data_IF_374560100951
#
_entry.id   IF_374560100951
#
_cell.length_a   1.000
_cell.length_b   1.000
_cell.length_c   1.000
_cell.angle_alpha   90.00
_cell.angle_beta   90.00
_cell.angle_gamma   90.00
#
_symmetry.space_group_name_H-M   'P 1'
#
loop_
_entity.id
_entity.type
_entity.pdbx_description
1 polymer ?
#
# COMPACT_ATOMS: atom_id res chain seq x y z
N UNK A 1 -9.66 21.19 -23.81
CA UNK A 1 -10.67 21.67 -22.34
C UNK A 1 -9.20 22.87 -22.44
N UNK A 2 -9.94 24.35 -22.50
CA UNK A 2 -9.04 25.21 -22.05
C UNK A 2 -9.20 26.27 -20.98
N UNK A 3 -7.95 26.11 -20.34
CA UNK A 3 -7.69 27.21 -18.93
C UNK A 3 -6.94 27.95 -18.99
N UNK A 4 -7.20 29.35 -18.24
CA UNK A 4 -6.96 30.52 -17.92
C UNK A 4 -5.89 30.67 -16.59
N UNK A 5 -4.53 30.77 -17.02
CA UNK A 5 -3.91 30.92 -16.13
C UNK A 5 -3.07 31.99 -16.02
N UNK A 6 -2.18 32.38 -15.26
CA UNK A 6 -1.17 33.45 -15.06
C UNK A 6 0.42 32.79 -15.30
N UNK A 7 0.62 33.16 -16.40
CA UNK A 7 2.49 32.65 -17.07
C UNK A 7 2.93 32.83 -15.75
N UNK A 8 3.17 33.73 -15.07
CA UNK A 8 4.39 33.95 -14.20
C UNK A 8 4.05 33.02 -13.28
N UNK A 9 2.97 32.13 -12.85
CA UNK A 9 2.49 31.23 -11.37
C UNK A 9 3.42 29.83 -12.09
N UNK A 10 2.72 29.48 -13.79
CA UNK A 10 3.46 28.13 -13.96
C UNK A 10 4.55 28.51 -14.58
N UNK A 11 5.45 29.76 -14.67
CA UNK A 11 6.71 29.52 -15.12
C UNK A 11 7.83 29.28 -14.32
N UNK A 12 7.26 29.85 -12.95
CA UNK A 12 8.14 29.86 -11.59
C UNK A 12 8.24 28.16 -10.96
N UNK A 13 7.39 27.38 -11.48
CA UNK A 13 7.18 25.95 -10.43
C UNK A 13 7.78 25.02 -11.71
N UNK A 14 7.11 25.50 -13.10
CA UNK A 14 7.69 24.21 -14.12
C UNK A 14 8.19 24.42 -15.34
N UNK A 15 9.19 23.10 -15.10
CA UNK A 15 10.65 23.71 -16.23
C UNK A 15 10.27 23.15 -17.77
N UNK A 16 9.07 22.57 -17.85
CA UNK A 16 8.06 22.07 -19.10
C UNK A 16 7.77 23.58 -19.62
N UNK A 17 7.05 24.51 -18.64
CA UNK A 17 6.70 25.77 -19.10
C UNK A 17 7.15 26.86 -19.08
N UNK A 18 8.39 26.88 -18.63
CA UNK A 18 9.79 27.65 -19.49
C UNK A 18 10.29 27.22 -19.89
N UNK A 19 10.04 26.06 -20.92
CA UNK A 19 10.77 25.68 -22.16
C UNK A 19 9.76 25.68 -23.31
N UNK A 20 8.50 25.74 -23.21
CA UNK A 20 7.53 25.76 -24.04
C UNK A 20 7.29 26.70 -24.63
N UNK A 21 7.55 26.51 -26.00
CA UNK A 21 7.03 27.81 -27.37
C UNK A 21 5.74 28.44 -27.05
N UNK A 22 5.41 29.84 -26.74
CA UNK A 22 4.06 29.80 -26.60
C UNK A 22 3.56 30.41 -28.42
N UNK A 23 2.52 29.70 -28.59
CA UNK A 23 2.13 29.82 -30.16
C UNK A 23 1.00 31.37 -30.01
N UNK A 24 1.63 31.99 -30.83
CA UNK A 24 0.64 32.92 -31.20
C UNK A 24 1.53 34.62 -30.83
N UNK A 25 2.04 34.56 -31.96
CA UNK A 25 2.80 36.26 -32.42
C UNK A 25 1.49 36.86 -33.53
N UNK A 26 0.81 35.78 -34.27
CA UNK A 26 0.45 35.98 -35.63
C UNK A 26 -1.14 35.96 -35.75
N UNK A 27 -1.75 35.03 -35.08
CA UNK A 27 -3.29 35.03 -34.98
C UNK A 27 -4.55 34.85 -33.98
N UNK A 28 -4.20 35.32 -32.73
CA UNK A 28 -4.46 35.54 -31.46
C UNK A 28 -4.18 36.27 -30.57
N UNK A 29 -5.00 37.27 -29.76
CA UNK A 29 -5.12 38.24 -28.88
C UNK A 29 -4.24 37.81 -27.46
N UNK A 30 -4.56 36.33 -27.36
CA UNK A 30 -4.04 36.15 -26.07
C UNK A 30 -3.42 34.57 -26.41
N UNK A 31 -1.89 34.52 -25.67
CA UNK A 31 -0.56 33.49 -25.58
C UNK A 31 -1.05 32.64 -25.31
N UNK A 32 -1.22 31.49 -25.81
CA UNK A 32 -1.45 30.18 -25.89
C UNK A 32 -0.44 28.80 -25.49
N UNK A 33 -0.28 27.93 -24.75
CA UNK A 33 0.08 27.36 -24.55
C UNK A 33 -0.33 25.98 -24.34
N UNK A 34 0.07 25.12 -25.33
CA UNK A 34 -0.88 23.68 -25.89
C UNK A 34 -0.20 22.60 -24.86
N UNK A 35 -0.47 21.02 -24.24
CA UNK A 35 0.29 20.41 -23.75
C UNK A 35 -0.20 19.06 -24.33
N UNK A 36 1.21 18.94 -24.62
CA UNK A 36 1.35 17.85 -26.24
C UNK A 36 0.44 16.45 -25.20
N UNK A 37 -0.01 15.77 -26.14
CA UNK A 37 -1.19 14.82 -25.77
C UNK A 37 -0.05 13.42 -25.53
N UNK A 38 1.35 13.54 -25.74
CA UNK A 38 2.16 12.46 -25.76
C UNK A 38 2.79 12.57 -23.82
N UNK A 39 2.71 13.50 -23.32
CA UNK A 39 2.89 13.71 -22.43
C UNK A 39 1.62 12.97 -21.14
N UNK A 40 0.52 12.48 -21.30
CA UNK A 40 -0.24 11.58 -20.72
C UNK A 40 -1.41 12.33 -19.76
N UNK A 41 -1.01 13.65 -19.48
CA UNK A 41 -1.75 14.88 -18.70
C UNK A 41 -2.95 14.96 -18.88
N UNK A 42 -3.50 14.28 -17.32
CA UNK A 42 -5.07 14.17 -17.53
C UNK A 42 -5.76 15.48 -17.02
N UNK A 43 -6.76 15.96 -17.60
CA UNK A 43 -7.85 16.74 -17.33
C UNK A 43 -7.67 17.14 -15.87
N UNK A 44 -8.10 16.10 -14.87
CA UNK A 44 -8.55 16.22 -13.93
C UNK A 44 -7.32 16.35 -12.97
N UNK A 45 -6.30 15.47 -13.75
CA UNK A 45 -5.18 16.26 -12.69
C UNK A 45 -4.51 17.15 -12.59
N UNK A 46 -4.75 18.13 -13.55
CA UNK A 46 -4.28 19.46 -13.85
C UNK A 46 -5.34 20.15 -13.30
N UNK A 47 -6.39 20.14 -13.41
CA UNK A 47 -7.89 20.71 -12.72
C UNK A 47 -7.22 20.45 -10.56
N UNK A 48 -6.34 19.56 -10.40
CA UNK A 48 -5.95 19.37 -9.22
C UNK A 48 -4.76 20.37 -8.48
N UNK A 49 -3.71 20.29 -9.88
CA UNK A 49 -2.91 21.24 -9.67
C UNK A 49 -3.07 22.57 -10.02
N UNK A 50 -4.33 22.95 -10.54
CA UNK A 50 -4.82 24.44 -10.54
C UNK A 50 -4.93 24.88 -9.30
N UNK A 51 -6.03 24.06 -8.82
CA UNK A 51 -6.66 23.87 -7.14
C UNK A 51 -5.46 24.39 -6.26
N UNK A 52 -4.16 23.49 -6.28
CA UNK A 52 -3.51 23.88 -5.55
C UNK A 52 -2.40 25.06 -5.47
N UNK A 53 -1.75 25.25 -6.95
CA UNK A 53 -1.36 26.80 -7.41
C UNK A 53 -1.94 27.92 -6.79
N UNK A 54 -3.52 27.98 -6.72
CA UNK A 54 -4.45 28.82 -6.29
C UNK A 54 -5.08 28.79 -4.79
N UNK A 55 -3.99 27.83 -4.23
CA UNK A 55 -4.44 27.43 -3.23
C UNK A 55 -6.21 27.36 -2.39
N UNK A 56 -6.66 26.70 -3.56
CA UNK A 56 -7.94 25.91 -3.49
C UNK A 56 -8.35 25.06 -2.07
N UNK A 57 -7.48 23.87 -2.40
CA UNK A 57 -6.82 23.03 -1.68
C UNK A 57 -5.08 22.79 -1.53
N UNK A 58 -4.64 22.88 -0.39
CA UNK A 58 -3.38 22.78 0.10
C UNK A 58 -2.81 21.55 -0.01
N UNK A 59 -1.43 20.64 -0.33
CA UNK A 59 -1.15 19.79 -0.23
C UNK A 59 -0.87 19.49 1.52
N UNK A 60 -1.32 18.97 2.14
CA UNK A 60 -1.74 18.90 3.25
C UNK A 60 -1.58 17.37 3.73
N UNK A 61 -1.23 17.13 5.15
CA UNK A 61 -1.64 15.60 5.59
C UNK A 61 -2.84 15.51 5.78
N UNK A 62 -3.95 15.97 5.63
CA UNK A 62 -5.52 16.14 5.87
C UNK A 62 -6.19 15.93 4.26
N UNK A 63 -5.30 16.02 3.37
CA UNK A 63 -5.44 16.40 2.09
C UNK A 63 -5.89 14.94 1.40
N UNK A 64 -7.39 14.79 0.46
CA UNK A 64 -7.26 13.54 0.42
C UNK A 64 -6.53 12.94 -0.78
N UNK A 65 -6.69 11.55 -0.78
CA UNK A 65 -5.54 10.88 -1.18
C UNK A 65 -5.40 11.02 -2.98
N UNK A 66 -6.63 11.44 -3.70
CA UNK A 66 -6.82 11.82 -5.07
C UNK A 66 -6.14 12.44 -5.39
N UNK A 67 -5.88 13.88 -4.14
CA UNK A 67 -5.37 15.07 -4.52
C UNK A 67 -4.33 15.17 -4.62
N UNK A 68 -3.21 14.20 -3.76
CA UNK A 68 -1.91 14.21 -3.61
C UNK A 68 -1.87 13.38 -4.83
N UNK A 69 -2.34 11.92 -5.55
CA UNK A 69 -1.96 10.89 -6.13
C UNK A 69 -2.01 12.28 -7.77
N UNK A 70 -2.95 12.71 -7.89
CA UNK A 70 -3.04 13.55 -9.40
C UNK A 70 -2.05 14.80 -9.00
N UNK A 71 -1.57 15.37 -7.85
CA UNK A 71 -0.81 16.39 -8.38
C UNK A 71 0.71 15.44 -8.09
N UNK A 72 0.78 14.27 -7.49
CA UNK A 72 2.31 13.89 -7.75
C UNK A 72 2.14 13.41 -9.28
N UNK A 73 1.04 12.68 -9.93
CA UNK A 73 1.56 12.22 -11.37
C UNK A 73 1.75 13.87 -12.62
N UNK A 74 0.64 14.63 -11.93
CA UNK A 74 0.80 15.77 -13.11
C UNK A 74 2.13 16.66 -12.82
N UNK A 75 2.55 16.70 -11.43
CA UNK A 75 4.24 17.39 -11.65
C UNK A 75 5.62 16.57 -11.86
N UNK A 76 5.41 15.33 -12.20
CA UNK A 76 6.34 14.73 -12.13
C UNK A 76 7.32 15.07 -13.51
N UNK A 77 8.60 14.58 -13.48
CA UNK A 77 9.34 15.15 -14.62
C UNK A 77 8.84 14.57 -15.85
N UNK A 78 7.93 13.63 -15.79
CA UNK A 78 7.60 13.09 -17.06
C UNK A 78 6.01 13.80 -17.89
N UNK A 79 6.09 14.79 -16.99
CA UNK A 79 4.75 15.60 -17.37
C UNK A 79 5.04 17.17 -17.49
N UNK A 80 4.76 17.56 -16.55
CA UNK A 80 4.54 19.05 -16.52
C UNK A 80 5.96 19.57 -15.81
N UNK A 81 6.91 18.44 -15.66
CA UNK A 81 8.16 18.93 -14.57
C UNK A 81 8.33 19.83 -13.38
N UNK A 82 7.60 19.97 -12.38
CA UNK A 82 7.51 20.66 -10.99
C UNK A 82 8.02 20.31 -9.98
N UNK A 83 9.42 20.45 -9.90
CA UNK A 83 9.91 19.19 -9.09
C UNK A 83 9.73 19.36 -7.77
N UNK A 84 9.70 20.84 -6.80
CA UNK A 84 9.02 20.90 -5.57
C UNK A 84 7.56 20.73 -5.33
N UNK A 85 6.85 20.92 -6.18
CA UNK A 85 5.63 20.18 -6.00
C UNK A 85 5.71 18.76 -5.57
N UNK A 86 6.55 17.87 -6.59
CA UNK A 86 6.19 16.47 -7.22
C UNK A 86 6.97 15.83 -5.78
N UNK A 87 8.51 16.63 -5.13
CA UNK A 87 8.90 16.61 -4.00
C UNK A 87 7.81 16.26 -2.71
N UNK A 88 6.98 17.17 -2.71
CA UNK A 88 6.42 17.54 -1.24
C UNK A 88 4.86 16.30 -1.54
N UNK A 89 4.57 16.38 -2.58
CA UNK A 89 3.49 15.55 -3.70
C UNK A 89 4.14 13.75 -2.95
N UNK A 90 5.19 13.76 -3.25
CA UNK A 90 6.06 12.33 -2.49
C UNK A 90 5.85 12.34 -1.25
N UNK A 91 6.67 13.27 -0.27
CA UNK A 91 6.51 13.06 0.90
C UNK A 91 5.08 12.96 1.73
N UNK A 92 4.41 13.70 1.23
CA UNK A 92 2.64 13.31 1.80
C UNK A 92 2.15 12.02 1.09
N UNK A 93 1.98 11.52 0.03
CA UNK A 93 1.94 9.91 -0.16
C UNK A 93 2.61 9.60 0.74
N UNK A 94 4.11 9.25 0.74
CA UNK A 94 4.51 8.28 2.17
C UNK A 94 4.05 8.68 3.28
N UNK A 95 3.81 9.42 3.97
CA UNK A 95 3.17 9.67 5.12
C UNK A 95 2.05 9.31 5.24
N UNK A 96 0.99 8.91 3.73
CA UNK A 96 -0.36 8.38 4.03
C UNK A 96 -0.45 6.83 4.10
N UNK A 97 0.87 6.10 3.83
CA UNK A 97 1.01 4.78 4.07
C UNK A 97 1.87 4.20 5.07
N UNK A 98 1.46 4.04 6.44
CA UNK A 98 2.44 3.55 6.86
C UNK A 98 3.44 2.05 6.81
N UNK A 99 4.21 2.24 7.09
CA UNK A 99 5.31 0.77 6.69
C UNK A 99 6.14 0.31 7.93
N UNK A 100 6.13 -0.94 8.27
CA UNK A 100 7.20 -1.30 9.58
C UNK A 100 7.14 -2.55 9.80
N UNK A 101 7.78 -2.77 11.12
CA UNK A 101 7.43 -4.48 11.43
C UNK A 101 6.18 -4.32 12.49
N UNK A 102 5.49 -2.90 12.73
CA UNK A 102 4.54 -2.94 13.93
C UNK A 102 3.10 -3.34 13.47
N UNK A 103 2.08 -3.34 14.19
CA UNK A 103 0.57 -3.22 13.46
C UNK A 103 0.22 -1.96 12.49
N UNK A 104 -0.57 -1.72 12.12
CA UNK A 104 -0.92 -0.48 11.31
C UNK A 104 -1.88 -0.68 10.60
N UNK A 105 -2.47 0.43 10.46
CA UNK A 105 -4.05 0.60 9.56
C UNK A 105 -3.73 0.64 8.14
N UNK A 106 -4.54 -0.50 7.26
CA UNK A 106 -4.53 -0.51 6.11
C UNK A 106 -4.77 0.32 5.40
N UNK A 107 -4.61 1.33 4.48
CA UNK A 107 -4.96 2.38 3.76
C UNK A 107 -6.66 1.98 2.85
N UNK A 108 -7.21 2.91 2.37
CA UNK A 108 -7.70 2.73 1.22
C UNK A 108 -7.05 3.48 0.33
N UNK A 109 -7.61 3.04 -1.23
CA UNK A 109 -6.73 3.08 -2.65
C UNK A 109 -5.32 2.20 -2.45
N UNK A 110 -4.99 1.06 -1.81
CA UNK A 110 -4.15 0.38 -2.18
C UNK A 110 -3.29 0.35 -3.33
N UNK A 111 -3.89 -0.20 -4.21
CA UNK A 111 -3.19 -0.69 -5.95
C UNK A 111 -3.13 0.61 -6.34
N UNK A 112 -3.25 1.81 -6.34
CA UNK A 112 -3.02 2.92 -7.10
C UNK A 112 -1.89 3.84 -6.50
N UNK A 113 -2.01 3.45 -5.00
CA UNK A 113 -0.82 3.66 -4.60
C UNK A 113 0.42 3.06 -4.72
N UNK A 114 0.30 1.96 -4.84
CA UNK A 114 1.57 0.83 -5.04
C UNK A 114 1.67 1.43 -6.40
N UNK A 115 0.71 1.35 -7.64
CA UNK A 115 1.29 1.50 -8.87
C UNK A 115 1.95 3.02 -8.98
N UNK A 116 1.57 3.84 -8.29
CA UNK A 116 2.39 5.52 -8.30
C UNK A 116 3.48 4.89 -7.11
N UNK A 117 3.69 4.42 -6.10
CA UNK A 117 4.81 4.15 -5.63
C UNK A 117 5.83 3.65 -6.65
N UNK A 118 5.79 1.98 -7.20
CA UNK A 118 6.53 1.61 -8.34
C UNK A 118 6.89 2.51 -9.80
N UNK A 119 5.58 3.50 -9.84
CA UNK A 119 6.17 4.16 -11.08
C UNK A 119 7.23 5.54 -10.71
N UNK A 120 6.99 5.93 -9.68
CA UNK A 120 7.83 7.01 -9.03
C UNK A 120 8.86 6.73 -7.92
N UNK A 121 9.52 5.00 -7.71
CA UNK A 121 10.00 4.57 -7.30
C UNK A 121 10.30 4.97 -6.23
N UNK A 122 9.11 4.78 -4.91
CA UNK A 122 8.86 5.38 -3.79
C UNK A 122 9.12 3.82 -2.68
N UNK A 123 10.32 3.67 -2.55
CA UNK A 123 10.37 2.51 -2.31
C UNK A 123 9.86 2.27 -0.78
N UNK A 124 10.32 3.52 0.21
CA UNK A 124 10.00 3.39 1.44
C UNK A 124 8.46 3.09 2.27
N UNK A 125 7.49 3.10 1.18
CA UNK A 125 6.03 2.40 1.61
C UNK A 125 5.94 1.50 0.39
N UNK A 126 6.66 0.92 -0.03
CA UNK A 126 6.05 -0.48 -0.97
C UNK A 126 6.18 -1.48 -0.19
N UNK A 127 6.54 -1.71 0.52
CA UNK A 127 6.61 -3.28 1.44
C UNK A 127 5.18 -2.92 2.70
N UNK A 128 4.89 -2.13 3.17
CA UNK A 128 3.66 -1.77 3.78
C UNK A 128 2.27 -1.94 3.18
N UNK A 129 2.07 -1.23 1.52
CA UNK A 129 1.28 -1.71 0.41
C UNK A 129 1.50 -2.81 -0.10
N UNK A 130 2.40 -3.78 -0.27
CA UNK A 130 2.13 -5.17 -0.55
C UNK A 130 1.71 -6.06 0.51
N UNK A 131 2.09 -5.92 1.79
CA UNK A 131 1.51 -6.44 3.03
C UNK A 131 0.20 -5.74 2.86
N UNK A 132 -0.09 -4.66 2.88
CA UNK A 132 -1.85 -4.44 3.18
C UNK A 132 -2.39 -5.22 1.77
N UNK A 133 -2.32 -4.94 0.70
CA UNK A 133 -2.67 -5.86 -0.33
C UNK A 133 -3.14 -7.47 -0.04
N UNK A 134 -2.05 -7.92 0.60
CA UNK A 134 -2.14 -9.60 1.07
C UNK A 134 -3.25 -9.55 1.74
N UNK A 135 -3.39 -8.47 3.10
CA UNK A 135 -3.51 -8.66 4.45
C UNK A 135 -5.36 -8.15 4.33
N UNK A 136 -6.12 -7.56 2.64
CA UNK A 136 -6.98 -6.65 2.58
C UNK A 136 -8.00 -7.59 1.10
N UNK A 137 -6.84 -8.36 0.44
CA UNK A 137 -7.19 -8.65 -0.79
C UNK A 137 -7.25 -10.34 -0.42
N UNK A 138 -8.51 -10.98 -1.30
CA UNK A 138 -8.29 -12.27 -1.44
C UNK A 138 -7.02 -12.82 -2.65
N UNK A 139 -6.07 -13.34 -2.27
CA UNK A 139 -4.80 -13.90 -2.85
C UNK A 139 -5.13 -15.21 -2.43
N UNK A 140 -5.52 -16.45 -3.21
CA UNK A 140 -5.66 -17.64 -2.90
C UNK A 140 -3.88 -18.23 -3.47
N UNK A 141 -3.69 -18.92 -2.22
CA UNK A 141 -2.14 -19.73 -2.26
C UNK A 141 -2.90 -20.85 -3.14
N UNK A 142 -1.80 -20.99 -3.96
CA UNK A 142 -1.38 -22.22 -4.93
C UNK A 142 -1.02 -23.46 -3.94
N UNK A 143 -2.02 -23.78 -2.71
CA UNK A 143 -1.98 -24.69 -2.06
C UNK A 143 -2.31 -25.83 -2.81
N UNK A 144 -1.11 -26.89 -3.85
CA UNK A 144 -0.81 -27.55 -4.06
C UNK A 144 -2.41 -28.67 -4.78
N UNK A 145 -3.19 -27.60 -5.48
CA UNK A 145 -4.84 -28.42 -6.20
C UNK A 145 -4.07 -29.04 -7.44
N UNK A 146 -4.10 -29.90 -7.30
CA UNK A 146 -4.10 -30.89 -8.73
C UNK A 146 -4.92 -30.21 -10.25
N UNK A 147 -4.22 -30.24 -11.13
CA UNK A 147 -4.64 -30.08 -12.50
C UNK A 147 -5.89 -30.55 -12.14
N UNK A 148 -7.09 -29.27 -12.52
CA UNK A 148 -8.45 -29.10 -12.90
C UNK A 148 -8.19 -28.22 -13.94
N UNK A 149 -8.36 -28.91 -15.60
CA UNK A 149 -8.37 -27.99 -16.60
C UNK A 149 -10.22 -28.23 -16.57
N UNK A 150 -10.82 -26.95 -16.20
CA UNK A 150 -11.95 -26.44 -16.76
C UNK A 150 -11.53 -24.90 -17.16
N UNK A 151 -12.12 -24.57 -18.15
CA UNK A 151 -12.43 -22.50 -18.58
C UNK A 151 -13.98 -22.43 -17.88
N UNK A 152 -14.07 -22.13 -16.95
CA UNK A 152 -15.23 -21.20 -16.55
C UNK A 152 -14.79 -20.13 -17.17
N UNK A 153 -15.92 -19.93 -18.32
CA UNK A 153 -16.50 -18.98 -18.85
C UNK A 153 -17.17 -17.88 -17.92
N UNK A 154 -17.22 -16.40 -17.97
CA UNK A 154 -17.92 -15.88 -17.24
C UNK A 154 -19.66 -15.68 -17.66
N UNK A 155 -20.65 -15.98 -17.19
CA UNK A 155 -21.66 -16.00 -17.76
C UNK A 155 -21.96 -14.63 -17.35
N UNK A 156 -22.29 -13.73 -18.28
CA UNK A 156 -22.79 -12.29 -18.39
C UNK A 156 -24.26 -12.62 -18.27
N UNK A 157 -25.11 -12.26 -17.14
CA UNK A 157 -26.62 -11.67 -16.88
C UNK A 157 -26.34 -10.22 -16.40
N UNK A 158 -26.80 -9.52 -17.78
CA UNK A 158 -27.28 -8.26 -17.86
C UNK A 158 -28.32 -7.95 -16.52
N UNK A 159 -28.31 -6.95 -16.11
CA UNK A 159 -28.80 -5.71 -15.67
C UNK A 159 -28.27 -4.40 -15.96
N UNK A 160 -29.39 -4.04 -16.46
CA UNK A 160 -29.19 -2.57 -17.20
C UNK A 160 -29.64 -1.79 -16.37
N UNK A 161 -29.02 -0.86 -15.62
CA UNK A 161 -30.04 0.65 -14.56
C UNK A 161 -28.72 1.04 -13.81
N UNK A 162 -27.95 2.29 -14.85
CA UNK A 162 -27.86 3.01 -14.21
C UNK A 162 -26.53 3.17 -12.78
N UNK A 163 -25.30 3.09 -13.56
CA UNK A 163 -24.21 4.22 -12.66
C UNK A 163 -23.53 5.13 -13.15
N UNK A 164 -23.20 6.27 -13.26
CA UNK A 164 -22.06 7.08 -13.68
C UNK A 164 -20.64 6.45 -13.11
N UNK A 165 -19.48 6.33 -13.99
CA UNK A 165 -18.61 6.66 -13.75
C UNK A 165 -17.68 6.26 -12.43
N UNK A 166 -18.02 4.52 -12.27
CA UNK A 166 -16.87 4.19 -11.50
C UNK A 166 -15.55 4.45 -12.42
N UNK A 167 -14.56 5.12 -11.12
CA UNK A 167 -13.32 5.24 -11.58
C UNK A 167 -12.78 3.68 -11.88
N UNK A 168 -11.65 4.07 -12.70
CA UNK A 168 -11.58 2.68 -13.57
C UNK A 168 -10.76 1.99 -12.30
N UNK A 169 -11.47 0.76 -12.28
CA UNK A 169 -10.54 -0.09 -11.05
C UNK A 169 -9.07 0.10 -11.17
N UNK A 170 -8.02 0.26 -10.51
CA UNK A 170 -6.49 0.02 -10.49
C UNK A 170 -6.58 -1.34 -10.60
N UNK A 171 -6.15 -1.98 -11.72
CA UNK A 171 -5.73 -3.79 -12.10
C UNK A 171 -4.43 -3.28 -11.93
N UNK A 172 -3.87 -3.99 -10.69
CA UNK A 172 -2.24 -4.91 -10.27
C UNK A 172 -1.73 -5.17 -11.37
N UNK A 173 -0.88 -4.67 -11.26
CA UNK A 173 0.16 -5.24 -12.30
C UNK A 173 0.23 -7.15 -12.39
N UNK A 174 0.68 -7.65 -13.58
CA UNK A 174 1.17 -9.28 -13.63
C UNK A 174 1.78 -9.31 -12.46
N UNK A 175 3.45 -8.41 -12.56
CA UNK A 175 4.08 -8.66 -12.16
C UNK A 175 3.61 -8.41 -10.48
N UNK A 176 3.35 -7.22 -10.20
CA UNK A 176 3.01 -6.84 -8.67
C UNK A 176 1.95 -8.08 -8.36
N UNK A 177 0.88 -8.47 -8.63
CA UNK A 177 0.30 -9.49 -8.14
C UNK A 177 0.46 -11.41 -8.05
N UNK A 178 1.89 -10.66 -8.70
CA UNK A 178 2.96 -12.42 -8.65
C UNK A 178 3.64 -12.38 -7.67
N UNK A 179 4.32 -10.73 -7.08
CA UNK A 179 4.93 -10.43 -5.88
C UNK A 179 4.00 -10.60 -5.07
N UNK A 180 2.85 -10.06 -4.96
CA UNK A 180 1.01 -10.58 -3.93
C UNK A 180 1.37 -12.18 -2.89
N UNK A 181 1.32 -12.95 -4.29
CA UNK A 181 1.24 -14.02 -4.35
C UNK A 181 2.74 -14.81 -3.48
N UNK A 182 3.58 -14.72 -3.89
CA UNK A 182 4.72 -15.07 -3.49
C UNK A 182 4.69 -14.17 -1.80
N UNK A 183 4.98 -13.00 -1.47
CA UNK A 183 4.31 -12.61 -0.35
C UNK A 183 3.78 -13.18 0.81
N UNK A 184 2.73 -13.86 -0.02
CA UNK A 184 1.38 -14.55 0.79
C UNK A 184 2.03 -15.83 1.11
N UNK A 185 2.12 -16.68 0.11
CA UNK A 185 3.10 -17.94 0.30
C UNK A 185 4.27 -18.42 1.21
N UNK A 186 5.41 -16.54 1.50
CA UNK A 186 6.27 -17.25 2.44
C UNK A 186 5.35 -16.60 3.29
N UNK A 187 4.91 -16.28 3.85
CA UNK A 187 4.12 -15.41 5.42
C UNK A 187 3.37 -17.28 5.40
N UNK A 188 2.78 -17.92 4.73
CA UNK A 188 1.96 -18.94 4.95
C UNK A 188 2.70 -20.13 5.09
N UNK A 189 4.23 -20.34 4.22
CA UNK A 189 5.25 -21.22 4.88
C UNK A 189 5.96 -20.47 5.86
N UNK A 190 5.82 -19.79 6.36
CA UNK A 190 6.85 -19.60 7.51
C UNK A 190 6.07 -19.20 8.55
N UNK A 191 5.18 -18.59 8.87
CA UNK A 191 4.16 -18.14 10.09
C UNK A 191 3.30 -18.81 10.62
N UNK A 192 2.45 -19.79 9.95
CA UNK A 192 1.47 -20.65 10.03
C UNK A 192 2.21 -21.74 11.09
N UNK A 193 3.49 -22.49 11.04
CA UNK A 193 3.99 -23.52 12.07
C UNK A 193 4.13 -22.52 13.04
N UNK A 194 4.50 -21.41 13.01
CA UNK A 194 4.91 -20.20 14.26
C UNK A 194 3.61 -20.51 15.21
N UNK A 195 2.52 -19.97 14.28
CA UNK A 195 0.73 -20.15 15.31
C UNK A 195 0.60 -21.48 15.69
N UNK A 196 0.93 -22.74 15.05
CA UNK A 196 0.12 -23.92 15.48
C UNK A 196 1.14 -24.40 16.78
N UNK A 197 2.31 -24.23 17.09
CA UNK A 197 3.51 -24.50 17.74
C UNK A 197 3.06 -24.00 19.01
N UNK A 198 3.03 -24.19 20.04
CA UNK A 198 2.52 -23.94 21.62
C UNK A 198 4.74 -23.41 21.98
N UNK A 199 4.49 -22.59 22.38
CA UNK A 199 5.91 -22.37 22.70
C UNK A 199 6.42 -22.78 24.15
N UNK A 200 7.46 -23.29 23.69
CA UNK A 200 8.25 -23.66 25.26
C UNK A 200 8.74 -22.14 26.29
N UNK A 201 8.83 -22.88 27.29
CA UNK A 201 9.64 -22.12 28.40
C UNK A 201 10.31 -22.28 29.44
N UNK A 202 11.47 -21.20 30.05
CA UNK A 202 12.47 -22.08 31.07
C UNK A 202 11.52 -22.94 32.46
N UNK A 203 10.64 -22.14 32.10
CA UNK A 203 10.11 -22.46 33.60
C UNK A 203 8.83 -23.92 33.04
N UNK A 204 9.08 -25.29 33.64
CA UNK A 204 7.84 -26.18 33.04
C UNK A 204 7.00 -25.89 33.27
N UNK A 205 6.23 -25.50 34.43
CA UNK A 205 4.73 -24.81 34.52
C UNK A 205 4.21 -23.94 33.70
N UNK A 206 4.35 -22.79 33.44
CA UNK A 206 4.34 -21.69 32.15
C UNK A 206 4.53 -22.88 31.15
N UNK A 207 5.27 -23.46 30.81
CA UNK A 207 5.08 -24.66 29.16
C UNK A 207 3.91 -25.19 29.93
N UNK A 208 3.40 -25.72 30.22
CA UNK A 208 2.35 -26.28 30.39
C UNK A 208 1.15 -25.99 30.27
N UNK A 209 1.37 -24.33 30.37
CA UNK A 209 0.34 -23.57 30.72
C UNK A 209 0.11 -23.23 29.31
N UNK A 210 1.03 -23.22 28.39
CA UNK A 210 0.56 -22.88 26.90
C UNK A 210 0.32 -24.05 26.54
N UNK A 211 0.87 -25.06 26.81
CA UNK A 211 0.33 -26.58 25.85
C UNK A 211 -0.84 -26.70 26.63
N UNK A 212 -1.64 -26.38 27.56
CA UNK A 212 -3.06 -26.14 27.76
C UNK A 212 -4.00 -25.15 27.30
N UNK A 213 -3.25 -23.83 27.05
CA UNK A 213 -4.35 -22.92 27.26
C UNK A 213 -4.42 -22.06 25.39
N UNK A 214 -3.00 -23.11 24.43
CA UNK A 214 -2.72 -22.07 23.15
C UNK A 214 -3.54 -22.37 21.84
N UNK A 215 -4.04 -23.46 22.14
CA UNK A 215 -5.09 -23.90 21.25
C UNK A 215 -6.94 -23.05 21.20
N UNK A 216 -6.82 -22.89 22.20
CA UNK A 216 -7.95 -21.94 22.41
C UNK A 216 -8.01 -20.36 22.78
N UNK A 217 -6.67 -20.21 22.94
CA UNK A 217 -6.71 -18.26 23.25
C UNK A 217 -6.27 -17.77 21.91
N UNK A 218 -5.16 -18.77 21.11
CA UNK A 218 -4.37 -18.27 20.43
C UNK A 218 -5.21 -19.00 18.83
N UNK A 219 -5.20 -20.26 18.28
CA UNK A 219 -5.21 -20.98 17.21
C UNK A 219 -6.65 -20.94 16.62
N UNK A 220 -7.81 -21.26 17.89
CA UNK A 220 -9.14 -20.98 18.05
C UNK A 220 -9.37 -19.45 17.49
N UNK A 221 -8.98 -18.55 18.32
CA UNK A 221 -9.34 -17.14 18.04
C UNK A 221 -8.96 -16.36 16.34
N UNK A 222 -6.90 -17.06 15.97
CA UNK A 222 -6.91 -16.32 14.87
C UNK A 222 -7.46 -17.11 13.65
N UNK A 223 -8.17 -18.26 14.08
CA UNK A 223 -9.52 -18.95 13.30
C UNK A 223 -10.67 -17.85 12.81
N UNK A 224 -11.33 -17.57 13.79
CA UNK A 224 -12.27 -16.98 14.04
C UNK A 224 -12.60 -15.23 13.28
N UNK A 225 -10.88 -14.63 13.67
CA UNK A 225 -10.75 -13.65 13.30
C UNK A 225 -10.36 -13.63 11.79
N UNK A 226 -9.95 -14.45 11.53
CA UNK A 226 -9.47 -14.82 9.99
C UNK A 226 -8.18 -13.91 10.02
N UNK A 227 -7.16 -13.62 10.92
CA UNK A 227 -5.73 -13.38 11.23
C UNK A 227 -4.81 -14.34 11.35
N UNK A 228 -5.32 -15.75 10.83
CA UNK A 228 -3.83 -16.28 11.23
C UNK A 228 -2.87 -16.61 9.94
N UNK A 229 -3.09 -15.62 8.90
CA UNK A 229 -2.39 -15.32 7.72
C UNK A 229 -1.62 -14.05 8.09
N UNK A 230 -1.88 -13.22 9.15
CA UNK A 230 -1.81 -11.93 9.35
C UNK A 230 -0.47 -11.72 10.41
N UNK A 231 0.56 -11.82 9.91
CA UNK A 231 1.61 -12.72 11.34
C UNK A 231 2.19 -11.02 12.12
N UNK A 232 1.73 -9.83 11.91
CA UNK A 232 2.04 -8.24 12.74
C UNK A 232 0.54 -8.56 13.77
N UNK A 233 -0.66 -8.70 13.13
CA UNK A 233 -1.32 -8.67 13.92
C UNK A 233 -1.82 -9.15 14.86
N UNK A 234 -1.25 -10.97 14.44
CA UNK A 234 -1.53 -12.24 15.48
C UNK A 234 -0.45 -11.83 16.52
N UNK A 235 1.07 -11.66 15.93
CA UNK A 235 1.79 -11.47 17.58
C UNK A 235 1.16 -10.37 18.09
N UNK A 236 0.83 -9.38 17.77
CA UNK A 236 0.42 -8.70 18.38
C UNK A 236 -0.77 -8.72 19.01
N UNK A 237 -1.67 -9.55 19.28
CA UNK A 237 -3.07 -10.03 19.52
C UNK A 237 -2.38 -11.21 20.50
N UNK A 238 -1.22 -12.01 20.35
CA UNK A 238 -0.92 -12.62 21.19
C UNK A 238 -0.44 -12.27 22.17
N UNK A 239 0.66 -11.33 22.30
CA UNK A 239 0.92 -9.70 23.45
C UNK A 239 0.03 -9.34 24.30
N UNK A 240 -1.16 -9.53 23.81
CA UNK A 240 -2.04 -8.55 24.44
C UNK A 240 -2.66 -9.84 25.22
N UNK A 241 -2.79 -10.86 25.00
CA UNK A 241 -3.43 -11.46 26.24
C UNK A 241 -3.20 -11.73 27.66
N UNK A 242 -3.59 -11.53 28.43
CA UNK A 242 -3.27 -11.66 30.07
C UNK A 242 -2.78 -12.86 30.32
N UNK A 243 -1.68 -13.74 29.92
CA UNK A 243 -0.86 -14.71 30.20
C UNK A 243 -0.38 -14.56 31.91
N UNK A 244 -0.18 -13.33 32.25
CA UNK A 244 -0.03 -13.84 34.12
C UNK A 244 -1.57 -14.12 34.48
N UNK A 245 -2.78 -13.62 34.09
CA UNK A 245 -3.68 -14.52 34.68
C UNK A 245 -4.10 -15.82 34.21
N UNK A 246 -3.71 -16.06 33.42
CA UNK A 246 -3.44 -17.19 32.69
C UNK A 246 -2.80 -18.76 33.63
N UNK A 247 -2.12 -18.40 34.20
CA UNK A 247 -1.29 -19.29 35.11
C UNK A 247 0.64 -18.67 34.98
N UNK A 248 0.87 -18.13 33.88
CA UNK A 248 2.44 -17.76 33.69
C UNK A 248 2.96 -16.87 34.89
N UNK A 249 4.34 -17.14 34.70
CA UNK A 249 5.04 -16.13 35.65
C UNK A 249 5.56 -14.84 35.39
N UNK A 250 5.05 -13.76 35.71
CA UNK A 250 5.87 -12.29 34.86
C UNK A 250 7.01 -12.39 34.22
N UNK A 251 8.07 -13.24 34.60
CA UNK A 251 9.36 -13.49 33.91
C UNK A 251 9.35 -13.89 32.62
N UNK A 252 8.37 -15.05 32.65
CA UNK A 252 8.22 -15.66 31.58
C UNK A 252 7.18 -14.82 30.20
N UNK A 253 6.00 -13.83 30.95
CA UNK A 253 5.70 -13.21 30.17
C UNK A 253 6.45 -12.12 29.66
N UNK A 254 7.09 -11.61 30.10
CA UNK A 254 7.76 -10.24 29.76
C UNK A 254 8.72 -10.97 28.88
N UNK A 255 9.49 -12.43 28.99
CA UNK A 255 10.58 -13.19 28.01
C UNK A 255 9.60 -13.14 26.42
N UNK A 256 8.36 -13.41 26.73
CA UNK A 256 7.63 -14.18 25.51
C UNK A 256 6.65 -12.85 24.48
N UNK A 257 6.72 -11.72 25.53
CA UNK A 257 6.08 -10.55 25.11
C UNK A 257 7.83 -9.73 23.95
N UNK A 258 8.79 -9.85 24.35
CA UNK A 258 9.95 -9.52 23.69
C UNK A 258 10.40 -10.51 22.34
N UNK A 259 10.43 -11.75 22.74
CA UNK A 259 10.22 -12.91 21.30
C UNK A 259 9.60 -12.29 20.49
N UNK A 260 8.30 -12.62 20.93
CA UNK A 260 7.06 -12.26 19.65
C UNK A 260 7.41 -10.55 19.17
N UNK A 261 7.87 -9.81 19.91
CA UNK A 261 8.28 -8.89 18.98
C UNK A 261 9.33 -8.51 18.28
N UNK A 262 10.40 -9.53 18.47
CA UNK A 262 11.44 -10.04 17.71
C UNK A 262 11.10 -10.69 16.39
N UNK A 263 9.95 -11.66 16.67
CA UNK A 263 9.42 -12.15 15.75
C UNK A 263 8.94 -11.26 14.75
N UNK A 264 7.48 -10.33 15.05
CA UNK A 264 7.24 -9.37 14.17
C UNK A 264 8.21 -8.79 13.20
N UNK A 265 9.73 -8.27 13.79
CA UNK A 265 10.89 -7.49 13.16
C UNK A 265 11.15 -8.78 12.40
N UNK A 266 11.56 -9.82 12.43
CA UNK A 266 11.90 -10.92 11.74
C UNK A 266 11.79 -11.50 10.54
N UNK A 267 9.90 -11.55 10.69
CA UNK A 267 9.05 -11.63 9.81
C UNK A 267 9.55 -10.47 8.76
N UNK A 268 9.34 -9.52 8.94
CA UNK A 268 9.02 -8.27 8.53
C UNK A 268 10.40 -8.37 7.53
N UNK A 269 11.10 -8.25 8.09
CA UNK A 269 12.71 -8.55 7.21
C UNK A 269 13.17 -9.56 5.87
N UNK A 270 11.89 -11.02 6.51
CA UNK A 270 12.01 -11.50 5.52
C UNK A 270 11.31 -11.65 3.97
N UNK A 271 10.39 -10.58 4.67
CA UNK A 271 9.38 -10.28 3.50
C UNK A 271 10.12 -9.47 2.13
N UNK A 272 11.22 -8.53 2.20
CA UNK A 272 12.10 -7.87 1.57
C UNK A 272 12.24 -9.35 0.74
N UNK A 273 12.96 -10.41 1.05
CA UNK A 273 13.48 -11.76 0.25
C UNK A 273 12.47 -12.29 -0.76
N UNK A 274 10.79 -11.94 -0.24
CA UNK A 274 9.85 -12.91 -0.98
C UNK A 274 9.55 -12.06 -1.66
N UNK A 275 8.95 -10.76 -1.52
CA UNK A 275 8.99 -9.61 -2.60
C UNK A 275 10.31 -9.54 -3.37
N UNK A 276 11.58 -9.53 -3.60
CA UNK A 276 12.12 -9.09 -4.52
C UNK A 276 12.30 -7.83 -4.46
N UNK A 277 12.47 -6.80 -3.08
CA UNK A 277 12.73 -5.16 -3.33
C UNK A 277 13.99 -5.61 -2.73
N UNK A 278 15.02 -6.05 -3.76
CA UNK A 278 16.42 -5.54 -3.64
C UNK A 278 16.86 -4.00 -3.43
N UNK A 279 17.20 -4.09 -2.07
CA UNK A 279 17.97 -2.79 -1.90
C UNK A 279 19.31 -2.31 -2.78
N UNK A 280 18.89 -2.03 -4.11
CA UNK A 280 19.93 -1.70 -4.56
C UNK A 280 20.42 -0.07 -3.47
N UNK A 281 21.30 -0.16 -2.83
CA UNK A 281 21.99 0.72 -2.23
C UNK A 281 23.11 1.60 -3.14
#
# INVERSE_FOLDING_TARGET
MYFKIHKSLLHRHSNFARLAVLEGEHTRSVPMMTIPPELGVQVQDFISLLRHLYHDIPLSPEAPFQHVAAILRVSSPNQLDLPSIHSRARSYLEGMFPSGPYVFVHGNHLEEALSLAVLYNITSIQKGLYYSLVMTTDFEPDLGASQSENPVSPSILEDEGASADLPARHVLSPADTERCRKLMAGIVEYFIPIVFTPPATPHMVCTDVFADKWMQLVIQSAIEDGSLYKPLETLEQIKQIDWGAQGLCPACVCEKKGEWTKEQEDVWGMMDEWLNLSTEE
#
